data_IF_854029688554
#
_entry.id   IF_854029688554
#
_cell.length_a   1.000
_cell.length_b   1.000
_cell.length_c   1.000
_cell.angle_alpha   90.00
_cell.angle_beta   90.00
_cell.angle_gamma   90.00
#
_symmetry.space_group_name_H-M   'P 1'
#
loop_
_entity.id
_entity.type
_entity.pdbx_description
1 polymer ?
#
# COMPACT_ATOMS: atom_id res chain seq x y z
N UNK A 1 -24.61 1.24 16.41
CA UNK A 1 -23.98 0.24 16.01
C UNK A 1 -22.91 0.44 14.92
N UNK A 2 -21.86 0.93 16.13
CA UNK A 2 -20.49 1.96 15.20
C UNK A 2 -20.04 0.95 14.61
N UNK A 3 -20.30 0.45 12.47
CA UNK A 3 -19.37 0.33 11.53
C UNK A 3 -17.79 0.54 11.67
N UNK A 4 -16.74 -0.05 12.21
CA UNK A 4 -15.43 0.65 12.17
C UNK A 4 -15.22 0.35 10.70
N UNK A 5 -14.61 1.30 9.95
CA UNK A 5 -14.63 1.41 8.17
C UNK A 5 -13.49 0.64 8.44
N UNK A 6 -13.72 -0.79 7.24
CA UNK A 6 -12.62 -1.23 6.36
C UNK A 6 -11.77 -0.88 5.68
N UNK A 7 -10.37 -0.95 5.22
CA UNK A 7 -9.25 -0.42 4.43
C UNK A 7 -8.99 -1.73 4.03
N UNK A 8 -9.18 -2.39 2.72
CA UNK A 8 -8.78 -3.59 1.65
C UNK A 8 -7.59 -3.12 1.18
N UNK A 9 -6.11 -3.86 1.62
CA UNK A 9 -5.37 -3.47 0.67
C UNK A 9 -4.84 -4.56 -0.26
N UNK A 10 -4.63 -4.40 -1.52
CA UNK A 10 -4.22 -5.25 -2.46
C UNK A 10 -3.11 -4.72 -3.18
N UNK A 11 -2.20 -6.16 -3.24
CA UNK A 11 -1.12 -6.13 -4.46
C UNK A 11 -1.33 -6.55 -4.89
N UNK A 12 -1.03 -5.48 -6.38
CA UNK A 12 -0.98 -5.74 -7.84
C UNK A 12 0.07 -6.77 -8.27
N UNK A 13 -0.17 -7.14 -9.22
CA UNK A 13 1.11 -8.27 -9.79
C UNK A 13 2.67 -7.96 -9.82
N UNK A 14 3.53 -8.11 -9.44
CA UNK A 14 4.84 -7.60 -9.83
C UNK A 14 5.84 -8.61 -9.72
N UNK A 15 6.78 -8.67 -10.76
CA UNK A 15 8.00 -9.68 -10.27
C UNK A 15 9.17 -9.01 -10.05
N UNK A 16 9.34 -7.63 -9.72
CA UNK A 16 9.99 -6.62 -9.14
C UNK A 16 10.45 -7.55 -7.53
N UNK A 17 9.94 -8.36 -6.99
CA UNK A 17 9.22 -8.42 -5.54
C UNK A 17 8.97 -9.84 -5.22
N UNK A 18 9.10 -10.75 -6.59
CA UNK A 18 8.35 -12.11 -6.38
C UNK A 18 9.23 -12.85 -5.01
N UNK A 19 8.30 -13.34 -4.20
CA UNK A 19 9.08 -14.11 -2.97
C UNK A 19 9.06 -12.95 -1.78
N UNK A 20 9.26 -11.88 -1.99
CA UNK A 20 9.19 -10.39 -0.51
C UNK A 20 7.68 -10.14 -0.59
N UNK A 21 7.39 -9.85 0.70
CA UNK A 21 6.44 -9.00 1.31
C UNK A 21 6.27 -7.87 1.34
N UNK A 22 5.00 -6.94 0.70
CA UNK A 22 5.08 -5.43 0.82
C UNK A 22 4.65 -5.05 2.46
N UNK A 23 5.25 -4.36 2.98
CA UNK A 23 4.65 -3.97 4.76
C UNK A 23 4.54 -2.94 4.36
N UNK A 24 2.51 -3.01 5.07
CA UNK A 24 1.88 -1.81 5.26
C UNK A 24 1.84 -1.52 6.43
N UNK A 25 2.01 0.36 6.90
CA UNK A 25 2.10 0.87 7.75
C UNK A 25 1.00 1.68 7.72
N UNK A 26 0.24 1.80 8.78
CA UNK A 26 -0.74 2.66 9.24
C UNK A 26 -0.34 3.74 10.50
N UNK A 27 -0.56 4.99 9.98
CA UNK A 27 0.22 5.92 11.33
C UNK A 27 1.61 5.67 11.66
N UNK A 28 2.16 5.09 11.00
CA UNK A 28 3.77 4.77 11.32
C UNK A 28 3.54 3.17 11.74
N UNK A 29 2.59 1.93 12.31
CA UNK A 29 2.64 1.19 12.93
C UNK A 29 2.64 0.09 11.61
N UNK A 30 3.22 -0.85 12.20
CA UNK A 30 3.15 -2.04 10.69
C UNK A 30 1.39 -2.86 11.27
N UNK A 31 0.65 -2.61 10.23
CA UNK A 31 -0.12 -3.16 9.99
C UNK A 31 -0.68 -4.67 9.36
N UNK A 32 -0.05 -4.72 8.18
CA UNK A 32 -0.02 -5.60 7.22
C UNK A 32 0.98 -5.92 6.59
N UNK A 33 1.21 -7.05 6.18
CA UNK A 33 2.24 -7.83 4.98
C UNK A 33 1.63 -8.52 3.87
N UNK A 34 1.78 -8.23 2.91
CA UNK A 34 1.16 -8.21 1.57
C UNK A 34 2.03 -9.29 0.57
N UNK A 35 1.67 -10.55 0.68
CA UNK A 35 2.41 -11.35 -0.33
C UNK A 35 1.90 -10.79 -2.26
N UNK A 36 2.76 -11.57 -3.02
CA UNK A 36 2.14 -11.87 -4.31
C UNK A 36 1.02 -11.43 -4.74
N UNK A 37 0.53 -10.63 -5.48
CA UNK A 37 -1.23 -10.88 -5.91
C UNK A 37 -2.08 -10.71 -4.23
N UNK A 38 -1.43 -10.79 -3.27
CA UNK A 38 -2.03 -10.96 -1.74
C UNK A 38 -3.66 -9.56 -1.66
N UNK A 39 -4.20 -10.06 -1.03
CA UNK A 39 -5.50 -9.03 -0.53
C UNK A 39 -5.96 -9.08 1.19
N UNK A 40 -5.57 -8.47 1.57
CA UNK A 40 -6.00 -8.50 3.03
C UNK A 40 -7.12 -7.11 3.70
N UNK A 41 -7.71 -7.33 4.38
CA UNK A 41 -8.59 -6.19 4.95
C UNK A 41 -8.73 -6.01 6.29
N UNK A 42 -8.44 -4.80 6.66
CA UNK A 42 -8.17 -4.69 8.45
C UNK A 42 -9.24 -3.27 8.61
N UNK A 43 -9.69 -3.31 10.16
CA UNK A 43 -10.05 -2.24 10.76
C UNK A 43 -9.67 -1.20 10.97
N UNK A 44 -9.70 -0.21 10.83
CA UNK A 44 -9.13 1.16 10.79
C UNK A 44 -10.19 2.48 11.40
N UNK A 45 -9.76 2.83 12.68
CA UNK A 45 -10.89 3.49 13.45
C UNK A 45 -11.31 4.88 12.25
N UNK A 46 -12.39 5.70 12.11
CA UNK A 46 -13.12 6.38 11.71
C UNK A 46 -11.90 7.65 12.01
N UNK A 47 -11.26 8.39 11.06
CA UNK A 47 -11.02 9.49 10.81
C UNK A 47 -9.68 9.81 9.84
N UNK A 48 -8.75 10.69 10.19
CA UNK A 48 -7.43 10.39 9.01
C UNK A 48 -6.19 9.75 9.73
N UNK A 49 -5.98 9.11 8.59
CA UNK A 49 -5.11 8.34 8.65
C UNK A 49 -3.71 8.53 7.64
N UNK A 50 -2.48 7.70 7.85
CA UNK A 50 -1.37 7.79 7.02
C UNK A 50 -1.26 6.70 7.08
N UNK A 51 -0.84 6.07 5.06
CA UNK A 51 -0.56 4.35 5.21
C UNK A 51 0.46 4.71 4.29
N UNK A 52 1.16 4.18 4.47
CA UNK A 52 2.73 3.91 3.70
C UNK A 52 2.73 2.52 3.27
N UNK A 53 3.25 2.04 2.39
CA UNK A 53 4.03 0.82 1.76
C UNK A 53 5.55 0.90 1.81
N UNK A 54 6.18 -0.51 2.38
CA UNK A 54 7.59 -0.93 1.82
C UNK A 54 8.23 -1.87 1.81
N UNK A 55 9.26 -1.91 0.90
CA UNK A 55 9.31 -3.08 -0.02
C UNK A 55 11.21 -3.64 0.89
N UNK A 56 11.58 -3.74 1.73
CA UNK A 56 12.95 -3.81 2.41
C UNK A 56 13.77 -2.14 2.08
N UNK A 57 14.62 -1.59 1.19
CA UNK A 57 14.67 -0.30 1.38
C UNK A 57 13.75 0.94 0.74
N UNK A 58 12.89 0.08 -0.04
CA UNK A 58 12.16 1.10 -0.78
C UNK A 58 10.68 1.46 -0.28
N UNK A 59 10.56 2.56 -0.35
CA UNK A 59 9.12 3.24 0.57
C UNK A 59 8.17 3.70 -0.60
N UNK A 60 6.73 3.92 -0.48
CA UNK A 60 6.23 4.19 -1.09
C UNK A 60 5.98 6.02 -0.72
N UNK A 61 5.63 7.13 -1.41
CA UNK A 61 4.28 8.04 -0.30
C UNK A 61 3.75 7.94 0.37
N UNK A 62 3.70 8.56 1.65
CA UNK A 62 2.69 8.27 2.36
C UNK A 62 1.39 8.78 1.66
N UNK A 63 0.22 8.20 1.76
CA UNK A 63 -1.40 8.08 1.46
C UNK A 63 -2.25 8.38 2.87
N UNK A 64 -2.51 10.22 2.73
CA UNK A 64 -3.57 10.44 3.59
C UNK A 64 -5.07 9.36 3.23
N UNK A 65 -5.62 8.60 4.10
CA UNK A 65 -7.09 8.21 3.91
C UNK A 65 -7.65 9.04 4.88
N UNK A 66 -8.85 9.46 4.74
CA UNK A 66 -10.20 10.12 5.53
C UNK A 66 -11.28 8.91 5.39
N UNK A 67 -11.56 8.64 6.47
CA UNK A 67 -11.98 7.50 6.68
C UNK A 67 -13.17 7.69 7.87
N UNK A 68 -14.25 7.48 7.02
CA UNK A 68 -15.52 7.47 7.79
C UNK A 68 -16.44 6.41 8.32
N UNK A 69 -16.86 6.02 9.31
CA UNK A 69 -17.58 5.31 10.07
C UNK A 69 -19.02 4.38 8.76
N UNK A 70 -17.77 2.89 8.69
CA UNK A 70 -18.92 2.06 8.12
C UNK A 70 -18.29 2.05 6.31
N UNK A 71 -17.39 2.54 5.79
CA UNK A 71 -16.47 2.73 4.63
C UNK A 71 -16.08 2.08 4.44
N UNK A 72 -16.14 1.34 3.03
CA UNK A 72 -14.77 0.43 2.94
C UNK A 72 -14.10 0.63 1.81
N UNK A 73 -12.78 0.83 1.99
CA UNK A 73 -11.95 1.78 1.01
C UNK A 73 -10.70 0.01 0.39
N UNK A 74 -10.87 0.58 -0.73
CA UNK A 74 -9.66 -0.43 -1.10
C UNK A 74 -8.34 0.27 -1.66
N UNK A 75 -7.47 0.11 -1.26
CA UNK A 75 -5.96 0.52 -1.57
C UNK A 75 -5.48 -0.58 -2.39
N UNK A 76 -4.86 0.22 -3.55
CA UNK A 76 -3.85 -1.11 -4.31
C UNK A 76 -2.63 -0.22 -4.19
N UNK A 77 -1.57 -1.12 -3.86
CA UNK A 77 0.01 -1.41 -3.61
C UNK A 77 0.59 -1.97 -4.66
N UNK A 78 1.58 -1.21 -5.67
CA UNK A 78 1.84 -2.23 -7.01
C UNK A 78 3.44 -1.47 -6.51
N UNK A 79 4.41 -2.13 -7.22
CA UNK A 79 5.93 -1.39 -7.78
C UNK A 79 5.73 -1.56 -9.64
N UNK A 80 5.68 0.03 -9.71
CA UNK A 80 5.59 0.25 -10.98
C UNK A 80 7.29 -0.32 -11.59
N UNK A 81 7.04 -0.98 -12.49
CA UNK A 81 8.62 -1.10 -12.62
C UNK A 81 8.49 0.39 -14.13
N UNK A 82 9.59 1.14 -13.51
CA UNK A 82 10.58 1.61 -14.63
C UNK A 82 11.87 1.29 -14.56
N UNK A 83 11.89 -0.35 -14.04
CA UNK A 83 12.87 -0.77 -14.35
C UNK A 83 12.53 -2.44 -14.93
N UNK A 84 12.60 -2.15 -16.14
CA UNK A 84 13.43 -3.27 -17.39
C UNK A 84 14.46 -2.31 -17.67
N UNK A 85 15.27 -2.54 -17.12
CA UNK A 85 16.51 -2.48 -17.35
C UNK A 85 17.71 -2.60 -16.02
N UNK A 86 18.35 -3.72 -16.34
CA UNK A 86 19.78 -3.80 -15.74
C UNK A 86 20.90 -2.97 -16.33
N UNK A 87 20.59 -1.42 -17.04
CA UNK A 87 21.44 -0.65 -17.31
C UNK A 87 20.95 0.62 -16.75
N UNK A 88 19.62 1.12 -15.99
CA UNK A 88 19.01 2.09 -15.61
C UNK A 88 19.19 2.58 -14.19
N UNK A 89 20.91 2.35 -13.45
CA UNK A 89 20.96 2.21 -11.91
C UNK A 89 21.57 3.50 -11.90
N UNK A 90 21.05 5.23 -12.50
CA UNK A 90 21.96 6.56 -12.19
C UNK A 90 21.10 7.92 -12.14
N UNK A 91 19.89 7.40 -11.74
CA UNK A 91 18.21 8.52 -11.35
C UNK A 91 17.84 7.81 -10.69
N UNK A 92 17.46 8.84 -9.81
CA UNK A 92 17.00 8.18 -8.23
C UNK A 92 15.73 8.83 -8.23
N UNK A 93 14.63 8.21 -8.57
CA UNK A 93 13.52 8.27 -7.89
C UNK A 93 13.04 7.81 -6.62
N UNK A 94 12.85 9.44 -5.77
CA UNK A 94 12.32 9.23 -4.40
C UNK A 94 11.51 8.02 -3.82
N UNK A 95 10.61 7.49 -4.90
CA UNK A 95 9.75 6.41 -4.34
C UNK A 95 9.62 5.35 -5.95
N UNK A 96 9.98 4.04 -5.26
CA UNK A 96 9.73 2.70 -6.53
C UNK A 96 8.25 1.92 -6.46
N UNK A 97 7.32 2.99 -5.32
CA UNK A 97 5.87 1.71 -5.00
C UNK A 97 5.26 3.10 -4.75
N UNK A 98 4.18 2.76 -5.19
CA UNK A 98 2.91 3.37 -5.84
C UNK A 98 1.62 2.99 -4.92
N UNK A 99 0.97 3.64 -4.63
CA UNK A 99 -0.53 3.45 -3.49
C UNK A 99 -1.64 4.17 -4.28
N UNK A 100 -2.61 3.46 -4.67
CA UNK A 100 -3.79 3.83 -5.42
C UNK A 100 -4.82 3.52 -4.49
N UNK A 101 -5.86 4.80 -4.14
CA UNK A 101 -6.93 4.43 -3.70
C UNK A 101 -7.82 4.56 -4.94
N UNK A 102 -8.60 2.71 -4.89
CA UNK A 102 -9.15 2.18 -5.99
C UNK A 102 -10.99 2.51 -6.10
N UNK A 103 -11.44 3.14 -5.05
CA UNK A 103 -12.57 3.16 -4.45
C UNK A 103 -12.90 3.48 -3.08
N UNK A 104 -14.01 4.20 -2.69
CA UNK A 104 -14.63 3.86 -1.67
C UNK A 104 -16.22 3.14 -1.53
N UNK A 105 -16.75 2.49 -1.38
CA UNK A 105 -18.03 1.74 -1.40
C UNK A 105 -18.72 1.67 0.11
#
# INVERSE_FOLDING_TARGET
MNRMPTVIFVRGIDTIGAGRKFRIYVDGQLAAKLGNSDRISIEIGAGSHVVQARLDWLRSPPLTLELTTGDVVTVETTARGRATSFTGTFLRPRSAIDMVVKGYE
#
